data_IF_149494635628
#
_entry.id   IF_149494635628
#
_cell.length_a   1.000
_cell.length_b   1.000
_cell.length_c   1.000
_cell.angle_alpha   90.00
_cell.angle_beta   90.00
_cell.angle_gamma   90.00
#
_symmetry.space_group_name_H-M   'P 1'
#
loop_
_entity.id
_entity.type
_entity.pdbx_description
1 polymer ?
#
# COMPACT_ATOMS: atom_id res chain seq x y z
N UNK A 1 12.63 -3.77 5.18
CA UNK A 1 11.35 -2.79 5.28
C UNK A 1 12.28 -2.10 7.06
N UNK A 2 11.10 -0.41 6.92
CA UNK A 2 12.00 0.26 7.80
C UNK A 2 10.60 0.36 8.48
N UNK A 3 11.12 0.56 9.63
CA UNK A 3 10.01 0.05 11.27
C UNK A 3 9.97 1.38 12.28
N UNK A 4 8.70 1.41 12.81
CA UNK A 4 8.82 2.38 13.85
C UNK A 4 8.95 3.80 13.75
N UNK A 5 9.74 4.58 13.90
CA UNK A 5 10.60 6.06 14.05
C UNK A 5 10.33 6.43 12.54
N UNK A 6 11.32 5.73 11.55
CA UNK A 6 12.02 5.52 10.26
C UNK A 6 10.90 5.12 9.19
N UNK A 7 9.80 4.51 9.67
CA UNK A 7 8.44 4.07 9.01
C UNK A 7 7.54 5.80 9.09
N UNK A 8 7.13 6.17 10.22
CA UNK A 8 6.73 7.15 10.41
C UNK A 8 7.20 8.24 9.62
N UNK A 9 8.24 8.77 9.98
CA UNK A 9 8.89 9.92 9.07
C UNK A 9 8.60 9.74 7.99
N UNK A 10 9.28 8.23 6.87
CA UNK A 10 9.05 8.62 5.60
C UNK A 10 7.29 8.65 5.19
N UNK A 11 6.17 8.11 6.32
CA UNK A 11 4.69 8.48 5.89
C UNK A 11 4.26 10.24 6.00
N UNK A 12 5.30 10.52 7.11
CA UNK A 12 4.96 12.20 7.20
C UNK A 12 5.68 12.91 6.09
N UNK A 13 6.82 12.36 5.34
CA UNK A 13 6.97 12.71 4.21
C UNK A 13 6.16 12.80 2.96
N UNK A 14 6.13 11.66 2.88
CA UNK A 14 5.13 11.50 1.52
C UNK A 14 3.61 12.05 2.10
N UNK A 15 2.87 12.08 2.98
CA UNK A 15 1.98 13.28 3.47
C UNK A 15 2.50 14.29 3.02
N UNK A 16 3.49 15.23 3.37
CA UNK A 16 3.63 16.40 3.12
C UNK A 16 4.01 16.79 1.68
N UNK A 17 4.24 15.68 0.79
CA UNK A 17 4.56 15.80 -0.44
C UNK A 17 3.05 15.51 -1.62
N UNK A 18 2.29 14.56 -1.12
CA UNK A 18 1.78 14.47 -1.87
C UNK A 18 -0.13 14.55 -1.40
N UNK A 19 -0.21 14.99 -0.12
CA UNK A 19 -1.39 15.40 0.31
C UNK A 19 -1.11 16.21 1.46
N UNK A 20 -0.39 17.63 1.51
CA UNK A 20 -0.34 18.63 2.71
C UNK A 20 -1.32 18.80 3.14
N UNK A 21 -1.73 19.47 4.76
CA UNK A 21 -2.75 19.63 5.24
C UNK A 21 -2.97 21.27 5.20
N UNK A 22 -2.72 21.50 3.75
CA UNK A 22 -3.25 23.14 3.43
C UNK A 22 -4.95 22.55 2.79
N UNK A 23 -5.35 24.09 2.35
CA UNK A 23 -6.53 23.70 1.82
C UNK A 23 -6.92 23.41 0.16
N UNK A 24 -5.24 23.15 -0.54
CA UNK A 24 -5.36 22.65 -1.60
C UNK A 24 -5.15 21.62 -1.46
N UNK A 25 -4.52 20.49 -0.70
CA UNK A 25 -4.31 19.49 -0.34
C UNK A 25 -5.62 18.70 0.32
N UNK A 26 -6.78 19.03 1.08
CA UNK A 26 -7.43 18.88 1.29
C UNK A 26 -8.46 18.72 0.57
N UNK A 27 -8.37 19.67 -0.61
CA UNK A 27 -9.47 19.22 -1.81
C UNK A 27 -8.55 18.45 -2.58
N UNK A 28 -7.61 18.41 -2.24
CA UNK A 28 -6.92 16.82 -3.79
C UNK A 28 -7.40 15.74 -3.05
N UNK A 29 -7.19 15.33 -1.92
CA UNK A 29 -7.38 14.18 -1.26
C UNK A 29 -9.19 13.64 -1.39
N UNK A 30 -9.89 15.06 -0.98
CA UNK A 30 -11.54 14.82 -1.28
C UNK A 30 -11.71 14.12 -2.41
N UNK A 31 -11.17 14.66 -3.64
CA UNK A 31 -11.51 14.44 -5.22
C UNK A 31 -10.70 13.06 -5.60
N UNK A 32 -9.40 12.75 -5.15
CA UNK A 32 -8.91 11.62 -4.70
C UNK A 32 -9.97 10.38 -4.48
N UNK A 33 -9.99 10.88 -3.64
CA UNK A 33 -11.03 10.11 -2.45
C UNK A 33 -12.21 9.38 -3.56
N UNK A 34 -12.91 9.92 -3.99
CA UNK A 34 -14.48 10.13 -4.79
C UNK A 34 -13.61 9.63 -6.27
N UNK A 35 -12.77 9.70 -6.77
CA UNK A 35 -12.17 9.16 -7.88
C UNK A 35 -11.84 7.26 -7.97
N UNK A 36 -11.03 7.20 -6.35
CA UNK A 36 -10.62 6.03 -6.01
C UNK A 36 -11.96 4.82 -5.56
N UNK A 37 -13.03 5.88 -5.37
CA UNK A 37 -14.45 4.90 -5.06
C UNK A 37 -14.78 4.44 -6.29
N UNK A 38 -14.91 4.91 -7.53
CA UNK A 38 -15.22 4.56 -8.74
C UNK A 38 -14.52 3.28 -9.53
N UNK A 39 -13.01 3.75 -9.19
CA UNK A 39 -12.15 2.98 -9.48
C UNK A 39 -11.67 1.15 -9.11
N UNK A 40 -12.19 1.51 -7.32
CA UNK A 40 -12.26 0.66 -6.76
C UNK A 40 -13.44 -0.52 -5.95
N UNK A 41 -14.32 0.39 -6.71
CA UNK A 41 -16.14 -0.39 -6.15
C UNK A 41 -16.42 -1.95 -7.08
N UNK A 42 -15.01 -2.11 -8.42
CA UNK A 42 -15.59 -3.40 -9.38
C UNK A 42 -15.97 -4.46 -8.89
N UNK A 43 -14.89 -4.73 -7.96
CA UNK A 43 -14.48 -6.03 -7.55
C UNK A 43 -14.78 -6.09 -6.21
N UNK A 44 -14.85 -7.47 -5.90
CA UNK A 44 -14.90 -7.44 -4.42
C UNK A 44 -13.30 -7.36 -3.79
N UNK A 45 -12.61 -7.62 -4.64
CA UNK A 45 -11.57 -7.90 -3.67
C UNK A 45 -10.90 -6.34 -3.71
N UNK A 46 -11.28 -5.36 -4.86
CA UNK A 46 -10.40 -3.86 -4.86
C UNK A 46 -11.57 -3.57 -3.60
N UNK A 47 -12.41 -3.66 -3.30
CA UNK A 47 -13.55 -2.77 -2.57
C UNK A 47 -12.40 -3.42 -1.37
N UNK A 48 -12.55 -4.95 -0.93
CA UNK A 48 -11.61 -4.68 0.09
C UNK A 48 -10.51 -3.90 0.62
N UNK A 49 -9.44 -4.17 -0.29
CA UNK A 49 -8.10 -3.93 -0.55
C UNK A 49 -8.40 -1.89 -0.21
N UNK A 50 -9.61 -1.22 -0.86
CA UNK A 50 -9.29 0.22 -0.59
C UNK A 50 -9.93 0.09 0.76
N UNK A 51 -11.15 -0.36 1.10
CA UNK A 51 -11.61 -0.05 2.59
C UNK A 51 -10.71 -0.67 3.88
N UNK A 52 -9.22 -1.47 3.63
CA UNK A 52 -8.21 -1.13 4.43
C UNK A 52 -7.56 -0.63 4.42
N UNK A 53 -7.19 0.02 3.19
CA UNK A 53 -6.16 1.02 3.08
C UNK A 53 -6.78 2.64 3.51
N UNK A 54 -7.95 2.97 3.14
CA UNK A 54 -8.63 4.09 3.59
C UNK A 54 -8.87 3.87 5.43
N UNK A 55 -9.35 2.82 5.87
CA UNK A 55 -9.33 3.23 7.06
C UNK A 55 -8.08 2.99 8.02
N UNK A 56 -6.94 1.91 7.46
CA UNK A 56 -5.58 2.73 8.34
C UNK A 56 -5.19 4.26 7.85
N UNK A 57 -5.45 4.63 6.55
CA UNK A 57 -5.18 5.99 6.33
C UNK A 57 -5.94 6.90 7.46
N UNK A 58 -7.08 6.74 8.09
CA UNK A 58 -7.94 7.36 8.78
C UNK A 58 -7.38 7.06 10.14
N UNK A 59 -7.15 6.14 10.47
CA UNK A 59 -6.90 5.96 11.96
C UNK A 59 -5.60 7.19 12.19
N UNK A 60 -4.44 6.61 11.16
CA UNK A 60 -3.19 7.26 11.11
C UNK A 60 -3.66 8.95 11.25
N UNK A 61 -4.48 9.45 10.52
CA UNK A 61 -4.79 10.73 10.71
C UNK A 61 -5.45 11.22 12.00
N UNK A 62 -6.00 10.31 12.10
CA UNK A 62 -6.87 10.86 13.75
C UNK A 62 -5.82 10.92 15.27
N UNK A 63 -4.71 10.03 15.03
CA UNK A 63 -4.13 10.00 15.88
C UNK A 63 -2.95 10.94 15.73
N UNK A 64 -2.67 11.54 14.55
CA UNK A 64 -1.42 12.22 14.45
C UNK A 64 -1.97 14.05 14.34
N UNK A 65 -3.27 13.95 13.96
CA UNK A 65 -4.19 15.23 13.93
C UNK A 65 -5.40 15.10 14.53
N UNK A 66 -5.21 15.06 15.77
CA UNK A 66 -6.23 14.94 16.34
C UNK A 66 -7.13 16.36 16.59
N UNK A 67 -8.52 16.61 15.86
CA UNK A 67 -9.16 17.63 15.70
C UNK A 67 -9.16 18.79 17.82
N UNK A 68 -8.74 20.05 17.20
CA UNK A 68 -8.85 21.13 18.25
C UNK A 68 -9.74 20.98 19.30
N UNK A 69 -10.59 20.95 19.28
CA UNK A 69 -11.77 20.17 20.23
C UNK A 69 -12.67 18.94 19.33
N UNK A 70 -12.03 17.84 20.07
CA UNK A 70 -12.63 16.33 19.06
C UNK A 70 -13.89 16.44 19.89
N UNK A 71 -14.45 17.27 20.88
CA UNK A 71 -16.21 17.19 21.02
C UNK A 71 -17.03 17.80 19.86
N UNK A 72 -17.13 18.78 20.00
CA UNK A 72 -17.19 19.57 18.86
C UNK A 72 -17.47 18.89 17.58
N UNK A 73 -16.07 18.44 17.30
CA UNK A 73 -15.86 17.43 15.71
C UNK A 73 -17.03 16.48 16.04
N UNK A 74 -17.43 15.13 17.01
CA UNK A 74 -18.09 14.47 17.11
C UNK A 74 -19.17 14.86 17.03
N UNK A 75 -19.62 15.97 17.98
CA UNK A 75 -20.52 16.85 17.42
C UNK A 75 -21.15 16.83 16.14
N UNK A 76 -20.44 17.68 15.57
CA UNK A 76 -21.03 17.96 14.07
C UNK A 76 -20.87 16.94 13.31
N UNK A 77 -20.30 15.67 13.69
CA UNK A 77 -20.34 14.38 12.87
C UNK A 77 -21.69 13.30 13.32
N UNK A 78 -22.68 14.12 14.29
CA UNK A 78 -23.87 13.38 14.67
C UNK A 78 -24.01 11.89 15.18
N UNK A 79 -22.56 11.97 15.85
CA UNK A 79 -21.87 10.89 17.10
C UNK A 79 -22.18 11.65 18.48
N UNK A 80 -23.05 10.92 18.91
CA UNK A 80 -23.31 11.55 20.57
C UNK A 80 -22.62 10.30 21.38
N UNK A 81 -21.10 10.85 21.27
CA UNK A 81 -20.05 10.67 22.09
C UNK A 81 -19.69 11.94 23.21
N UNK A 82 -19.92 11.54 24.28
CA UNK A 82 -20.10 12.60 25.75
C UNK A 82 -18.65 12.42 26.32
N UNK A 83 -17.76 13.31 26.67
CA UNK A 83 -17.13 13.25 27.63
C UNK A 83 -17.58 12.88 29.02
N UNK A 84 -17.20 11.99 29.77
CA UNK A 84 -17.62 11.96 31.35
C UNK A 84 -17.25 12.98 32.11
N UNK A 85 -17.91 13.77 32.65
CA UNK A 85 -17.38 14.82 33.57
C UNK A 85 -16.75 14.39 34.71
N UNK A 86 -15.65 15.29 35.56
CA UNK A 86 -14.95 14.68 36.41
C UNK A 86 -15.13 13.90 37.64
N UNK A 87 -16.75 14.73 37.87
CA UNK A 87 -17.55 13.83 39.37
C UNK A 87 -17.80 12.24 38.75
N UNK A 88 -18.04 12.24 37.88
CA UNK A 88 -19.07 11.02 37.09
C UNK A 88 -17.72 9.97 37.13
N UNK A 89 -16.09 10.54 36.72
CA UNK A 89 -15.22 9.70 36.58
C UNK A 89 -14.97 9.41 37.70
N UNK A 90 -14.76 10.29 38.90
CA UNK A 90 -14.25 9.80 39.91
C UNK A 90 -15.16 8.89 41.01
N UNK A 91 -16.65 8.66 40.56
CA UNK A 91 -17.57 8.02 41.25
C UNK A 91 -17.46 6.30 40.80
N UNK A 92 -16.99 6.29 39.20
CA UNK A 92 -16.59 4.83 38.54
C UNK A 92 -15.77 5.20 38.42
N UNK A 93 -14.50 5.67 39.11
CA UNK A 93 -13.53 5.10 38.80
C UNK A 93 -12.75 3.79 39.83
N UNK A 94 -13.48 2.86 40.41
CA UNK A 94 -12.96 1.60 40.81
C UNK A 94 -13.13 0.58 39.53
N UNK A 95 -14.84 0.56 39.16
CA UNK A 95 -14.94 -0.23 37.81
C UNK A 95 -14.06 0.12 36.61
N UNK A 96 -13.89 1.18 36.54
CA UNK A 96 -12.87 1.76 34.96
C UNK A 96 -11.33 0.97 35.28
N UNK A 97 -10.78 0.97 36.83
CA UNK A 97 -9.75 0.60 37.07
C UNK A 97 -10.09 -1.37 36.78
N UNK A 98 -11.10 -1.69 37.29
CA UNK A 98 -11.38 -2.98 37.30
C UNK A 98 -10.90 -3.88 35.68
N UNK A 99 -12.14 -2.54 34.92
CA UNK A 99 -12.06 -3.12 33.44
C UNK A 99 -10.78 -3.01 32.72
N UNK A 100 -9.71 -1.69 33.15
CA UNK A 100 -8.95 -1.21 32.62
C UNK A 100 -7.80 -2.48 32.90
N UNK A 101 -7.70 -3.23 34.27
CA UNK A 101 -6.55 -4.39 34.80
C UNK A 101 -6.91 -5.69 34.30
N UNK A 102 -8.03 -6.04 33.33
CA UNK A 102 -8.03 -6.52 32.30
C UNK A 102 -6.99 -6.64 31.07
N UNK A 103 -6.79 -5.38 31.05
CA UNK A 103 -6.02 -4.97 29.48
C UNK A 103 -4.40 -5.24 29.44
N UNK A 104 -3.87 -5.54 30.44
CA UNK A 104 -2.56 -5.95 30.31
C UNK A 104 -1.39 -4.65 29.83
N UNK A 105 -2.47 -3.26 29.80
CA UNK A 105 -1.74 -1.81 29.21
C UNK A 105 -1.93 -1.06 30.52
N UNK A 106 -0.13 -1.47 30.93
CA UNK A 106 0.07 -0.04 32.01
C UNK A 106 0.36 1.45 31.61
N UNK A 107 -0.47 2.18 31.82
CA UNK A 107 -0.35 3.13 31.69
C UNK A 107 1.05 3.49 32.64
N UNK A 108 1.93 3.93 31.71
CA UNK A 108 3.85 4.52 32.43
C UNK A 108 3.31 6.03 32.32
N UNK A 109 2.17 7.02 32.29
CA UNK A 109 2.20 8.10 32.89
C UNK A 109 1.20 8.45 33.95
N UNK A 110 0.16 7.96 34.30
CA UNK A 110 -0.73 8.11 35.60
C UNK A 110 -1.36 9.20 35.38
N UNK A 111 -1.93 9.62 33.80
CA UNK A 111 -2.59 10.71 34.02
C UNK A 111 -4.23 9.50 33.81
N UNK A 112 -5.01 11.05 33.93
CA UNK A 112 -6.46 10.13 34.23
C UNK A 112 -6.93 10.04 32.81
N UNK A 113 -7.34 9.30 32.13
CA UNK A 113 -7.72 8.56 30.82
C UNK A 113 -9.08 9.11 30.70
N UNK A 114 -9.03 10.54 29.51
CA UNK A 114 -10.32 10.79 28.92
C UNK A 114 -11.27 9.90 28.81
N UNK A 115 -12.73 9.30 29.45
CA UNK A 115 -13.48 8.48 29.18
C UNK A 115 -14.40 9.30 28.51
N UNK A 116 -14.96 8.23 27.80
CA UNK A 116 -16.36 8.99 26.60
C UNK A 116 -17.34 8.23 27.08
N UNK A 117 -18.32 8.36 27.38
CA UNK A 117 -19.84 7.61 27.26
C UNK A 117 -20.49 7.52 25.88
N UNK A 118 -20.83 6.47 25.51
CA UNK A 118 -21.29 5.74 24.28
C UNK A 118 -22.39 5.27 24.75
N UNK A 119 -23.21 5.07 23.46
CA UNK A 119 -24.52 3.77 23.87
C UNK A 119 -24.24 2.67 23.31
N UNK A 120 -24.26 1.77 24.41
CA UNK A 120 -23.71 0.23 23.93
C UNK A 120 -23.85 -0.52 22.95
N UNK A 121 -24.87 -0.45 21.86
CA UNK A 121 -25.43 -0.82 20.93
C UNK A 121 -24.25 -0.39 19.36
N UNK A 122 -23.53 0.82 19.68
CA UNK A 122 -22.27 0.82 18.51
C UNK A 122 -21.09 0.24 19.27
N UNK A 123 -21.10 -0.42 20.19
CA UNK A 123 -19.67 -0.82 21.10
C UNK A 123 -19.55 -2.14 21.41
N UNK A 124 -20.56 -2.83 20.35
CA UNK A 124 -20.94 -4.26 21.04
C UNK A 124 -19.33 -5.07 21.03
N UNK A 125 -18.56 -4.70 19.81
CA UNK A 125 -16.81 -5.32 19.78
C UNK A 125 -16.29 -5.72 20.50
N UNK A 126 -16.08 -4.41 21.31
CA UNK A 126 -15.21 -4.36 22.84
C UNK A 126 -16.57 -4.90 24.04
N UNK A 127 -17.89 -4.89 23.99
CA UNK A 127 -18.22 -5.30 24.65
C UNK A 127 -17.99 -6.51 24.72
N UNK A 128 -18.01 -7.54 23.97
CA UNK A 128 -18.01 -9.30 24.01
C UNK A 128 -16.49 -9.37 24.33
N UNK A 129 -15.42 -8.64 23.95
CA UNK A 129 -14.32 -8.82 24.32
C UNK A 129 -14.08 -8.38 26.17
N UNK A 130 -15.34 -7.84 26.84
CA UNK A 130 -14.94 -7.29 28.00
C UNK A 130 -14.10 -5.96 28.69
N UNK A 131 -13.86 -5.22 26.86
CA UNK A 131 -13.18 -4.07 27.60
C UNK A 131 -13.22 -2.74 27.99
N UNK A 132 -14.71 -3.03 27.65
CA UNK A 132 -15.40 -1.34 28.19
C UNK A 132 -16.11 -2.07 29.57
N UNK A 133 -16.60 -0.91 30.51
CA UNK A 133 -17.62 -1.08 31.22
C UNK A 133 -19.01 -0.17 31.08
N UNK A 134 -19.96 -1.25 31.40
CA UNK A 134 -21.33 -0.33 30.91
C UNK A 134 -22.49 -0.65 32.20
N UNK A 135 -22.91 0.69 32.46
CA UNK A 135 -24.26 1.42 33.21
C UNK A 135 -24.94 1.82 32.55
N UNK A 136 -26.39 1.17 33.00
CA UNK A 136 -27.28 2.00 32.80
C UNK A 136 -27.43 2.31 30.54
N UNK A 137 -27.17 1.51 29.81
CA UNK A 137 -27.13 1.48 28.87
C UNK A 137 -26.12 2.69 27.87
N UNK A 138 -25.11 2.63 28.95
CA UNK A 138 -23.99 3.42 28.54
C UNK A 138 -22.90 2.74 28.68
N UNK A 139 -21.84 2.94 27.88
CA UNK A 139 -20.58 1.79 27.73
C UNK A 139 -19.25 3.03 27.92
N UNK A 140 -18.69 3.07 28.96
CA UNK A 140 -17.55 4.22 29.08
C UNK A 140 -16.09 3.56 28.58
N UNK A 141 -15.51 4.26 27.55
CA UNK A 141 -14.56 3.85 26.71
C UNK A 141 -13.89 4.65 26.55
N UNK A 142 -12.33 4.26 26.86
CA UNK A 142 -11.08 5.20 26.86
C UNK A 142 -10.95 5.53 25.72
N UNK A 143 -9.83 6.93 25.58
CA UNK A 143 -9.66 8.01 24.31
C UNK A 143 -9.04 6.33 23.40
N UNK A 144 -8.04 5.49 23.69
CA UNK A 144 -7.58 4.78 23.03
C UNK A 144 -8.22 3.95 21.85
N UNK A 145 -9.44 3.28 22.78
CA UNK A 145 -10.24 2.69 21.31
C UNK A 145 -10.92 3.89 20.84
N UNK A 146 -11.32 4.63 21.07
CA UNK A 146 -12.46 5.67 20.42
C UNK A 146 -12.27 6.19 18.77
N UNK A 147 -10.86 5.51 18.76
CA UNK A 147 -10.31 5.90 17.04
C UNK A 147 -11.09 4.50 16.20
N UNK A 148 -11.23 3.18 16.94
CA UNK A 148 -11.11 2.10 16.78
C UNK A 148 -12.77 2.08 16.77
N UNK A 149 -13.76 2.56 17.22
CA UNK A 149 -15.46 2.44 17.37
C UNK A 149 -15.43 3.68 16.02
N UNK A 150 -14.91 4.65 15.77
CA UNK A 150 -15.24 5.48 14.97
C UNK A 150 -14.61 4.71 13.60
N UNK A 151 -13.37 4.52 13.44
CA UNK A 151 -13.09 3.64 12.38
C UNK A 151 -13.75 2.31 11.81
N UNK A 152 -14.68 1.92 13.16
CA UNK A 152 -15.63 1.33 12.51
C UNK A 152 -17.24 1.50 11.82
N UNK A 153 -17.49 3.04 12.12
CA UNK A 153 -18.46 3.20 11.79
C UNK A 153 -18.31 3.84 10.28
N UNK A 154 -17.02 4.36 10.21
CA UNK A 154 -16.08 5.08 8.87
C UNK A 154 -16.52 3.42 7.67
N UNK A 155 -16.06 2.40 8.16
CA UNK A 155 -15.83 1.34 6.99
C UNK A 155 -17.69 0.77 7.05
N UNK A 156 -18.27 0.74 7.78
CA UNK A 156 -19.43 0.61 7.62
C UNK A 156 -19.99 1.32 6.60
N UNK A 157 -20.35 2.63 6.64
CA UNK A 157 -20.69 3.78 5.86
C UNK A 157 -19.67 4.05 4.41
N UNK A 158 -18.61 3.20 4.15
CA UNK A 158 -17.48 3.71 3.04
C UNK A 158 -18.50 2.33 2.37
N UNK A 159 -18.04 0.99 3.04
CA UNK A 159 -19.02 0.04 2.70
C UNK A 159 -20.15 0.07 1.96
N UNK A 160 -21.39 0.56 2.74
CA UNK A 160 -22.62 1.03 2.26
C UNK A 160 -22.48 2.07 0.52
N UNK A 161 -21.39 2.88 0.83
CA UNK A 161 -21.10 4.00 -0.33
C UNK A 161 -20.79 3.05 -1.84
N UNK A 162 -19.39 2.56 -1.26
CA UNK A 162 -18.88 1.55 -2.68
C UNK A 162 -19.72 0.87 -3.02
N UNK A 163 -21.01 -0.05 -2.25
CA UNK A 163 -21.63 -0.59 -2.50
C UNK A 163 -23.05 -0.22 -3.62
N UNK A 164 -23.25 0.94 -3.49
CA UNK A 164 -24.37 2.08 -3.98
C UNK A 164 -23.38 2.57 -5.35
N UNK A 165 -22.20 2.55 -5.50
CA UNK A 165 -21.39 2.91 -6.84
C UNK A 165 -21.44 1.71 -7.89
N UNK A 166 -21.11 0.84 -7.21
CA UNK A 166 -21.07 -0.28 -7.62
C UNK A 166 -22.23 -0.78 -8.67
N UNK A 167 -23.55 -0.35 -8.01
CA UNK A 167 -24.63 -0.59 -8.63
C UNK A 167 -24.93 0.47 -9.95
N UNK A 168 -24.19 1.82 -9.36
CA UNK A 168 -24.46 2.74 -10.76
C UNK A 168 -23.18 2.66 -12.09
N UNK A 169 -22.27 1.88 -11.68
CA UNK A 169 -20.81 2.15 -12.43
C UNK A 169 -21.55 1.47 -13.73
N UNK A 170 -22.36 0.60 -14.22
CA UNK A 170 -21.94 0.10 -15.40
C UNK A 170 -23.15 1.37 -16.14
N UNK A 171 -23.83 2.48 -15.70
CA UNK A 171 -24.81 2.88 -16.08
C UNK A 171 -23.30 4.32 -17.07
N UNK A 172 -22.75 4.75 -15.79
CA UNK A 172 -21.50 5.89 -15.91
C UNK A 172 -20.69 5.13 -16.99
N UNK A 173 -20.34 3.67 -16.66
CA UNK A 173 -19.43 3.45 -17.81
C UNK A 173 -19.39 3.29 -19.46
N UNK A 174 -21.16 2.95 -19.50
CA UNK A 174 -21.54 3.54 -20.89
C UNK A 174 -21.36 5.27 -21.81
N UNK A 175 -22.02 5.53 -20.90
CA UNK A 175 -21.69 7.29 -20.62
C UNK A 175 -20.19 7.67 -21.05
N UNK A 176 -19.53 7.27 -20.14
CA UNK A 176 -18.52 8.05 -19.67
C UNK A 176 -16.81 7.22 -20.46
N UNK A 177 -17.05 6.16 -21.13
CA UNK A 177 -16.65 5.37 -21.70
C UNK A 177 -14.97 6.06 -22.24
N UNK A 178 -15.13 6.73 -23.00
CA UNK A 178 -14.15 7.43 -23.83
C UNK A 178 -13.42 8.12 -22.85
N UNK A 179 -13.99 8.52 -22.09
CA UNK A 179 -13.12 9.65 -20.86
C UNK A 179 -12.47 8.97 -19.33
N UNK A 180 -13.14 7.90 -18.88
CA UNK A 180 -12.92 7.72 -17.57
C UNK A 180 -12.85 5.80 -17.46
N UNK A 181 -13.09 5.28 -18.58
CA UNK A 181 -12.95 3.77 -18.30
C UNK A 181 -11.87 2.78 -18.26
N UNK A 182 -10.96 3.66 -19.34
CA UNK A 182 -9.50 3.35 -19.88
C UNK A 182 -8.67 3.81 -18.04
N UNK A 183 -8.63 5.11 -17.87
CA UNK A 183 -8.02 5.54 -17.15
C UNK A 183 -8.54 4.77 -15.54
N UNK A 184 -9.77 4.78 -15.22
CA UNK A 184 -9.81 4.16 -13.95
C UNK A 184 -9.66 2.94 -14.06
N UNK A 185 -9.57 1.70 -15.09
CA UNK A 185 -9.21 0.12 -15.46
C UNK A 185 -7.52 0.16 -15.41
N UNK A 186 -7.03 1.34 -15.55
CA UNK A 186 -5.55 1.63 -15.61
C UNK A 186 -4.98 1.35 -14.24
N UNK A 187 -5.62 2.64 -13.43
CA UNK A 187 -5.52 3.00 -11.92
C UNK A 187 -5.43 1.05 -10.84
N UNK A 188 -6.28 0.22 -11.10
CA UNK A 188 -6.52 -0.73 -10.10
C UNK A 188 -4.80 -1.44 -10.94
N UNK A 189 -4.51 -1.46 -11.80
CA UNK A 189 -3.36 -2.13 -12.34
C UNK A 189 -1.79 -1.68 -12.31
N UNK A 190 -1.79 -0.03 -12.34
CA UNK A 190 -0.66 0.63 -12.66
C UNK A 190 0.25 0.53 -11.56
N UNK A 191 1.41 0.58 -11.64
CA UNK A 191 2.05 0.46 -10.31
C UNK A 191 2.54 1.68 -9.85
N UNK A 192 2.10 2.23 -9.04
CA UNK A 192 2.52 3.85 -8.62
C UNK A 192 3.86 3.84 -7.74
N UNK A 193 4.74 3.24 -7.71
CA UNK A 193 5.56 3.02 -6.77
C UNK A 193 7.04 3.53 -7.51
N UNK A 194 7.96 4.23 -7.10
CA UNK A 194 8.93 4.29 -8.23
C UNK A 194 9.51 3.56 -9.07
N UNK A 195 8.90 3.85 -10.47
CA UNK A 195 9.98 2.96 -11.46
C UNK A 195 11.19 3.49 -11.51
N UNK A 196 12.32 2.78 -10.55
CA UNK A 196 13.53 3.37 -11.02
C UNK A 196 13.83 3.17 -12.43
N UNK A 197 12.97 3.75 -13.72
CA UNK A 197 13.62 3.74 -14.92
C UNK A 197 14.60 4.80 -14.80
N UNK A 198 15.58 4.46 -14.69
CA UNK A 198 17.26 4.73 -14.88
C UNK A 198 17.70 5.46 -13.63
N UNK A 199 18.14 4.84 -12.32
CA UNK A 199 19.12 5.36 -12.01
C UNK A 199 19.57 6.03 -12.52
N UNK A 200 20.25 7.20 -12.75
CA UNK A 200 21.42 8.29 -13.17
C UNK A 200 22.44 7.34 -13.99
N UNK A 201 22.66 7.42 -14.99
CA UNK A 201 23.09 6.75 -16.19
C UNK A 201 24.97 7.29 -15.63
N UNK A 202 25.14 8.20 -14.85
CA UNK A 202 26.51 8.60 -14.64
C UNK A 202 27.14 8.00 -13.18
N UNK A 203 26.37 7.15 -12.17
CA UNK A 203 26.77 7.14 -10.67
C UNK A 203 26.82 5.67 -10.05
N UNK A 204 26.73 4.79 -10.94
CA UNK A 204 26.28 3.61 -10.47
C UNK A 204 28.15 2.90 -10.64
N UNK A 205 28.55 1.68 -10.32
CA UNK A 205 29.39 0.96 -10.48
C UNK A 205 29.05 0.60 -11.42
N UNK A 206 30.39 0.54 -12.74
CA UNK A 206 30.25 -0.51 -14.18
C UNK A 206 30.37 -2.11 -13.41
N UNK A 207 29.42 -2.82 -13.53
CA UNK A 207 29.49 -3.96 -13.37
C UNK A 207 29.73 -4.99 -14.54
N UNK A 208 30.75 -5.43 -13.90
CA UNK A 208 31.41 -6.68 -14.87
C UNK A 208 30.99 -7.64 -15.56
N UNK A 209 31.38 -8.37 -16.85
CA UNK A 209 30.53 -9.42 -16.79
C UNK A 209 30.70 -10.48 -15.80
N UNK A 210 32.52 -11.00 -15.58
CA UNK A 210 32.68 -11.30 -14.20
C UNK A 210 32.15 -11.73 -12.38
N UNK A 211 31.37 -10.59 -12.90
CA UNK A 211 30.86 -10.61 -10.90
C UNK A 211 29.30 -10.80 -11.45
N UNK A 212 28.93 -11.13 -12.36
CA UNK A 212 27.18 -11.33 -12.71
C UNK A 212 26.90 -12.43 -11.50
N UNK A 213 27.75 -13.93 -11.87
CA UNK A 213 27.57 -14.92 -10.74
C UNK A 213 26.79 -14.60 -9.41
N UNK A 214 28.40 -13.90 -8.93
CA UNK A 214 28.49 -13.31 -7.68
C UNK A 214 26.97 -12.16 -6.98
N UNK A 215 26.84 -11.52 -8.57
CA UNK A 215 25.65 -10.61 -8.05
C UNK A 215 24.36 -11.65 -8.19
N UNK A 216 24.37 -12.88 -9.23
CA UNK A 216 23.01 -13.43 -9.22
C UNK A 216 22.72 -13.92 -7.71
N UNK A 217 23.75 -14.06 -6.96
CA UNK A 217 23.53 -15.28 -5.85
C UNK A 217 23.03 -13.72 -4.64
N UNK A 218 24.13 -12.50 -4.84
CA UNK A 218 24.06 -11.84 -3.28
C UNK A 218 22.70 -10.85 -3.42
N UNK A 219 22.87 -10.25 -4.83
CA UNK A 219 22.21 -8.85 -5.17
C UNK A 219 21.06 -8.80 -5.89
N UNK A 220 20.84 -9.84 -7.00
CA UNK A 220 19.77 -10.43 -7.51
C UNK A 220 18.63 -10.56 -6.74
N UNK A 221 17.68 -9.86 -7.34
CA UNK A 221 15.66 -10.70 -6.81
C UNK A 221 15.67 -11.78 -7.27
N UNK A 222 14.94 -12.62 -6.42
CA UNK A 222 14.89 -13.62 -6.47
C UNK A 222 14.21 -14.62 -8.07
N UNK A 223 13.20 -13.60 -8.32
CA UNK A 223 12.95 -13.63 -9.88
C UNK A 223 14.20 -13.71 -11.01
N UNK A 224 14.74 -13.08 -10.65
CA UNK A 224 16.11 -12.72 -12.09
C UNK A 224 17.08 -13.47 -11.48
N UNK A 225 17.48 -13.87 -10.12
CA UNK A 225 18.51 -15.07 -9.88
C UNK A 225 18.24 -16.58 -10.43
N UNK A 226 16.58 -16.67 -10.24
CA UNK A 226 16.48 -18.27 -11.07
C UNK A 226 16.74 -18.14 -12.00
N UNK A 227 15.88 -17.31 -12.67
CA UNK A 227 16.12 -16.88 -14.32
C UNK A 227 17.65 -17.24 -15.27
N UNK A 228 18.18 -16.65 -13.98
CA UNK A 228 20.01 -16.58 -14.34
C UNK A 228 20.56 -18.06 -13.91
N UNK A 229 20.18 -18.28 -12.81
CA UNK A 229 20.68 -19.82 -12.26
C UNK A 229 19.98 -20.57 -13.24
N UNK A 230 18.82 -21.11 -14.44
CA UNK A 230 17.85 -21.73 -14.71
C UNK A 230 18.87 -21.55 -16.43
N UNK A 231 19.18 -20.14 -16.83
CA UNK A 231 19.72 -19.59 -18.56
C UNK A 231 21.43 -20.79 -17.85
N UNK A 232 21.83 -20.62 -16.54
CA UNK A 232 23.26 -21.26 -16.73
C UNK A 232 23.07 -22.88 -16.49
N UNK A 233 22.04 -23.43 -15.86
CA UNK A 233 21.51 -25.26 -15.73
C UNK A 233 21.35 -25.66 -17.10
N UNK A 234 20.41 -25.07 -17.48
CA UNK A 234 19.56 -25.58 -19.36
C UNK A 234 20.05 -24.96 -20.70
N UNK A 235 21.29 -23.68 -20.52
CA UNK A 235 21.44 -23.32 -21.62
C UNK A 235 20.29 -22.90 -22.60
N UNK A 236 19.08 -22.46 -21.89
CA UNK A 236 18.25 -21.66 -22.78
C UNK A 236 17.22 -21.38 -21.90
N UNK A 237 16.77 -20.19 -22.27
CA UNK A 237 15.41 -19.75 -21.79
C UNK A 237 13.89 -19.50 -22.72
N UNK A 238 12.72 -19.20 -22.39
CA UNK A 238 11.72 -19.08 -23.40
C UNK A 238 11.34 -17.38 -23.16
N UNK A 239 10.83 -17.40 -23.99
CA UNK A 239 11.05 -16.02 -25.12
C UNK A 239 10.40 -14.76 -23.45
N UNK A 240 9.56 -15.06 -23.12
CA UNK A 240 8.82 -13.85 -21.65
C UNK A 240 10.17 -13.85 -20.96
N UNK A 241 11.24 -14.95 -20.32
CA UNK A 241 12.01 -15.34 -19.51
C UNK A 241 13.01 -14.17 -20.31
N UNK A 242 13.35 -14.78 -21.24
CA UNK A 242 14.77 -13.70 -22.26
C UNK A 242 14.22 -12.11 -22.36
N UNK A 243 13.13 -11.73 -22.45
CA UNK A 243 12.63 -10.40 -22.39
C UNK A 243 12.65 -9.68 -20.85
N UNK A 244 12.35 -10.48 -19.97
CA UNK A 244 12.48 -9.96 -18.69
C UNK A 244 13.96 -9.71 -17.95
N UNK A 245 14.79 -11.12 -18.64
CA UNK A 245 16.16 -10.69 -17.95
C UNK A 245 16.71 -10.27 -18.47
N UNK A 246 16.55 -10.17 -19.98
CA UNK A 246 17.30 -9.06 -20.43
C UNK A 246 17.28 -7.95 -20.52
N UNK A 247 15.75 -7.10 -19.94
CA UNK A 247 15.99 -5.89 -19.61
C UNK A 247 16.16 -5.97 -18.46
N UNK A 248 16.46 -6.42 -17.49
CA UNK A 248 17.26 -6.26 -16.41
C UNK A 248 18.29 -6.23 -16.27
N UNK A 249 19.17 -6.90 -17.42
CA UNK A 249 20.64 -6.98 -17.52
C UNK A 249 21.20 -5.79 -18.10
N UNK A 250 20.07 -4.92 -19.21
CA UNK A 250 20.12 -3.55 -19.64
C UNK A 250 19.98 -2.67 -18.19
N UNK A 251 19.27 -2.88 -17.44
CA UNK A 251 18.85 -1.81 -16.29
C UNK A 251 19.76 -1.79 -15.49
N UNK A 252 20.60 -2.71 -14.84
CA UNK A 252 22.25 -2.53 -14.03
C UNK A 252 23.52 -2.30 -14.61
N UNK A 253 23.07 -2.30 -16.51
CA UNK A 253 24.15 -1.22 -16.73
C UNK A 253 24.73 -2.17 -18.10
N UNK A 254 24.73 -3.26 -18.05
CA UNK A 254 25.33 -3.61 -19.18
C UNK A 254 25.25 -3.20 -20.36
N UNK A 255 26.49 -3.01 -21.29
CA UNK A 255 26.24 -2.27 -22.76
C UNK A 255 25.61 -4.11 -23.40
N UNK A 256 25.37 -3.67 -25.15
CA UNK A 256 24.74 -4.61 -25.43
C UNK A 256 25.59 -5.83 -26.41
N UNK A 257 27.01 -5.14 -26.37
CA UNK A 257 27.68 -6.17 -26.44
C UNK A 257 28.31 -6.71 -25.39
N UNK A 258 28.00 -6.62 -24.28
CA UNK A 258 28.34 -7.12 -22.84
C UNK A 258 27.12 -8.29 -23.01
N UNK A 259 26.08 -8.03 -23.32
CA UNK A 259 24.94 -8.92 -23.42
C UNK A 259 25.13 -9.81 -24.22
N UNK A 260 24.98 -9.64 -25.64
CA UNK A 260 25.11 -10.70 -26.66
C UNK A 260 26.11 -11.41 -26.24
N UNK A 261 27.91 -11.41 -25.77
CA UNK A 261 28.30 -12.11 -25.06
C UNK A 261 27.84 -12.80 -24.18
N UNK A 262 27.13 -12.36 -23.21
CA UNK A 262 26.73 -13.69 -21.74
C UNK A 262 25.59 -14.52 -22.35
N UNK A 263 24.60 -13.83 -23.41
CA UNK A 263 23.69 -14.70 -23.59
C UNK A 263 24.21 -16.06 -24.69
N UNK A 264 25.27 -15.44 -25.58
CA UNK A 264 25.87 -16.64 -26.24
C UNK A 264 26.84 -17.80 -25.52
N UNK A 265 27.56 -16.92 -24.97
CA UNK A 265 28.21 -17.76 -23.84
C UNK A 265 27.67 -19.06 -23.32
N UNK A 266 26.43 -18.80 -23.05
CA UNK A 266 25.73 -19.23 -22.10
C UNK A 266 24.62 -20.22 -22.91
N UNK A 267 24.42 -19.86 -24.03
CA UNK A 267 23.48 -20.61 -24.88
C UNK A 267 24.18 -21.96 -25.62
N UNK A 268 24.97 -21.16 -26.32
CA UNK A 268 26.47 -21.82 -27.18
C UNK A 268 27.14 -23.62 -26.49
N UNK A 269 26.71 -23.35 -24.68
CA UNK A 269 26.86 -24.44 -24.04
C UNK A 269 26.09 -25.71 -24.54
N UNK A 270 24.74 -25.19 -24.92
CA UNK A 270 24.21 -26.33 -25.62
C UNK A 270 24.89 -26.85 -26.71
N UNK A 271 24.91 -28.39 -26.89
CA UNK A 271 25.53 -28.94 -28.53
C UNK A 271 24.64 -28.62 -29.26
N UNK A 272 23.50 -28.39 -28.96
CA UNK A 272 22.48 -27.77 -30.04
C UNK A 272 22.42 -26.49 -30.64
N UNK A 273 23.18 -25.71 -29.86
CA UNK A 273 23.06 -24.09 -29.97
C UNK A 273 24.54 -23.81 -31.06
N UNK A 274 24.65 -23.56 -32.27
CA UNK A 274 25.94 -22.98 -33.04
C UNK A 274 25.71 -21.42 -32.60
N UNK A 275 27.20 -20.85 -32.81
CA UNK A 275 27.78 -19.35 -32.62
C UNK A 275 26.54 -18.77 -33.58
N UNK A 276 26.05 -18.80 -35.24
CA UNK A 276 26.05 -18.71 -35.90
C UNK A 276 24.39 -19.19 -36.22
N UNK A 277 23.72 -19.81 -35.99
CA UNK A 277 22.10 -19.98 -35.27
C UNK A 277 21.66 -19.24 -34.28
N UNK A 278 22.85 -18.91 -33.23
CA UNK A 278 22.64 -17.96 -31.77
C UNK A 278 22.42 -16.60 -32.80
N UNK A 279 23.48 -15.99 -33.42
CA UNK A 279 23.09 -14.85 -34.40
C UNK A 279 22.09 -14.59 -34.92
N UNK A 280 21.67 -15.59 -35.76
CA UNK A 280 20.35 -15.60 -36.69
C UNK A 280 19.36 -15.28 -35.85
N UNK A 281 19.00 -16.07 -34.58
CA UNK A 281 17.89 -16.32 -33.77
C UNK A 281 17.74 -15.13 -32.93
N UNK A 282 18.81 -14.50 -31.90
CA UNK A 282 18.60 -14.27 -30.58
C UNK A 282 19.32 -12.90 -30.96
N UNK A 283 20.25 -12.82 -31.54
CA UNK A 283 20.41 -11.27 -31.92
C UNK A 283 20.08 -10.15 -32.20
N UNK A 284 19.09 -10.30 -32.82
CA UNK A 284 17.93 -9.47 -33.13
C UNK A 284 17.47 -8.83 -31.68
N UNK A 285 16.41 -10.11 -31.34
CA UNK A 285 16.08 -9.64 -29.88
C UNK A 285 16.58 -9.25 -28.82
N UNK A 286 18.18 -9.49 -28.82
CA UNK A 286 18.61 -8.73 -27.80
C UNK A 286 18.88 -6.98 -28.22
N UNK A 287 19.46 -6.75 -29.74
CA UNK A 287 19.28 -5.29 -29.74
C UNK A 287 18.24 -4.39 -29.75
N UNK A 288 17.11 -5.39 -30.11
CA UNK A 288 15.75 -4.91 -29.70
C UNK A 288 15.52 -4.16 -28.35
N UNK A 289 16.02 -5.46 -27.37
CA UNK A 289 15.67 -4.73 -25.91
C UNK A 289 16.50 -3.22 -25.34
N UNK A 290 17.39 -3.24 -26.42
CA UNK A 290 17.69 -1.78 -26.39
C UNK A 290 17.95 -1.21 -26.79
N UNK A 291 16.91 -0.56 -27.69
CA UNK A 291 16.30 0.13 -28.82
C UNK A 291 17.31 0.44 -30.24
N UNK A 292 18.00 -0.24 -30.00
CA UNK A 292 18.82 -0.01 -31.20
C UNK A 292 17.97 -0.66 -32.89
N UNK A 293 16.70 -1.54 -32.74
CA UNK A 293 16.27 -1.86 -33.84
C UNK A 293 15.08 -2.07 -32.95
N UNK A 294 13.64 -1.60 -34.04
CA UNK A 294 12.51 -1.73 -34.12
C UNK A 294 12.10 -0.11 -33.42
N UNK A 295 11.02 0.98 -34.01
CA UNK A 295 10.29 1.88 -33.54
C UNK A 295 9.52 1.44 -32.58
N UNK A 296 9.50 2.10 -31.31
CA UNK A 296 8.19 2.54 -30.87
C UNK A 296 8.66 3.37 -29.65
#
# INVERSE_FOLDING_TARGET
GKKGKDLDDVIRKARDQFMPLSVAGLRKDRISHFILRLAYCRSEDLRRWFLQNELELFKWRFQHNPPDNLNAWLAANHLKYEAISREEASALASELKETAACRREKDENGRQQDHYKVAFEEVVDLIRQRRVFVRAGNAYVPHTDLVSIVATRVRAHLSKQLSIHARAWPALREEEAERLSSFLEGLATQYVGEVHEGGDKGNGVKVSLADLPLLARRSMPLCMSNMFTKMTETHHLKHKARNQLGLFLKGIGLTVEESIQIWKTSFTKDPAMTSEKFDKEYRYGIRYNYGLEGKR
#
